data_IF_490903210832
#
_entry.id   IF_490903210832
#
_cell.length_a   1.000
_cell.length_b   1.000
_cell.length_c   1.000
_cell.angle_alpha   90.00
_cell.angle_beta   90.00
_cell.angle_gamma   90.00
#
_symmetry.space_group_name_H-M   'P 1'
#
loop_
_entity.id
_entity.type
_entity.pdbx_description
1 polymer ?
#
# COMPACT_ATOMS: atom_id res chain seq x y z
N UNK A 1 -2.41 0.31 28.33
CA UNK A 1 -1.42 1.40 26.78
C UNK A 1 -2.88 1.16 26.09
N UNK A 2 -3.75 2.17 25.27
CA UNK A 2 -4.89 2.29 25.11
C UNK A 2 -4.06 1.75 23.70
N UNK A 3 -5.06 1.06 22.74
CA UNK A 3 -4.08 0.55 21.50
C UNK A 3 -4.72 1.53 20.47
N UNK A 4 -3.85 2.13 19.97
CA UNK A 4 -3.82 3.50 18.85
C UNK A 4 -4.85 3.07 17.58
N UNK A 5 -5.98 2.90 17.30
CA UNK A 5 -6.51 2.82 15.92
C UNK A 5 -5.69 3.19 15.07
N UNK A 6 -5.28 1.99 13.96
CA UNK A 6 -4.44 2.54 13.29
C UNK A 6 -5.44 2.00 11.55
N UNK A 7 -5.32 3.21 10.76
CA UNK A 7 -5.91 3.20 9.66
C UNK A 7 -4.66 2.86 8.36
N UNK A 8 -5.06 2.09 7.66
CA UNK A 8 -4.53 1.25 6.54
C UNK A 8 -4.86 2.16 4.95
N UNK A 9 -4.09 2.64 4.19
CA UNK A 9 -3.72 3.50 3.63
C UNK A 9 -3.55 2.26 2.14
N UNK A 10 -4.16 2.46 0.78
CA UNK A 10 -2.98 1.65 -0.49
C UNK A 10 -2.80 2.67 -1.01
N UNK A 11 -1.47 2.71 -1.99
CA UNK A 11 -1.26 3.08 -2.95
C UNK A 11 -0.73 2.34 -3.78
N UNK A 12 -1.97 2.02 -5.14
CA UNK A 12 -1.90 1.18 -6.33
C UNK A 12 -1.02 1.88 -7.50
N UNK A 13 0.33 1.34 -8.11
CA UNK A 13 1.00 1.92 -9.30
C UNK A 13 0.22 0.99 -10.32
N UNK A 14 -1.08 1.90 -11.40
CA UNK A 14 -1.79 1.04 -11.99
C UNK A 14 -0.71 1.61 -13.91
N UNK A 15 0.10 0.52 -14.34
CA UNK A 15 0.09 0.39 -15.70
C UNK A 15 -0.23 -0.89 -16.32
N UNK A 16 -1.06 -0.75 -17.16
CA UNK A 16 -1.33 -2.28 -18.26
C UNK A 16 -2.58 -2.11 -17.96
N UNK A 17 -3.33 -3.57 -18.04
CA UNK A 17 -4.66 -3.86 -17.47
C UNK A 17 -5.36 -2.91 -16.82
N UNK A 18 -6.59 -2.71 -17.39
CA UNK A 18 -7.79 -2.22 -16.41
C UNK A 18 -8.40 -3.18 -15.58
N UNK A 19 -8.28 -4.29 -16.38
CA UNK A 19 -9.31 -5.73 -15.43
C UNK A 19 -8.52 -5.81 -14.57
N UNK A 20 -7.05 -5.87 -14.34
CA UNK A 20 -6.37 -6.36 -13.33
C UNK A 20 -6.51 -5.44 -11.81
N UNK A 21 -6.55 -3.51 -12.34
CA UNK A 21 -7.10 -2.91 -11.47
C UNK A 21 -7.99 -3.23 -10.55
N UNK A 22 -9.05 -3.17 -11.84
CA UNK A 22 -10.24 -3.10 -11.10
C UNK A 22 -10.48 -4.65 -10.45
N UNK A 23 -9.94 -6.08 -10.98
CA UNK A 23 -9.40 -6.84 -9.96
C UNK A 23 -8.97 -6.54 -8.18
N UNK A 24 -7.97 -6.47 -8.29
CA UNK A 24 -6.83 -6.08 -7.27
C UNK A 24 -8.19 -4.94 -6.18
N UNK A 25 -8.80 -3.94 -6.51
CA UNK A 25 -9.78 -3.34 -6.06
C UNK A 25 -10.88 -4.36 -5.04
N UNK A 26 -11.42 -4.58 -6.53
CA UNK A 26 -12.02 -5.32 -5.53
C UNK A 26 -11.77 -6.72 -4.56
N UNK A 27 -10.61 -7.45 -4.74
CA UNK A 27 -9.86 -8.13 -3.76
C UNK A 27 -10.08 -7.07 -2.12
N UNK A 28 -9.07 -6.25 -2.36
CA UNK A 28 -8.99 -5.28 -1.44
C UNK A 28 -10.10 -4.41 -0.69
N UNK A 29 -11.51 -4.55 -0.83
CA UNK A 29 -12.53 -4.30 -0.87
C UNK A 29 -13.66 -5.33 -0.55
N UNK A 30 -13.41 -6.44 -0.26
CA UNK A 30 -14.06 -8.04 -0.22
C UNK A 30 -13.68 -8.07 1.06
N UNK A 31 -11.96 -7.76 1.33
CA UNK A 31 -11.79 -8.31 3.32
C UNK A 31 -12.90 -7.62 4.45
N UNK A 32 -12.78 -8.71 5.21
CA UNK A 32 -13.56 -7.95 6.87
C UNK A 32 -12.41 -6.75 7.34
N UNK A 33 -11.35 -6.29 6.60
CA UNK A 33 -10.46 -5.22 6.44
C UNK A 33 -10.30 -4.28 5.33
N UNK A 34 -10.81 -3.38 5.18
CA UNK A 34 -11.01 -2.91 4.08
C UNK A 34 -9.84 -1.67 4.39
N UNK A 35 -9.11 -1.00 3.05
CA UNK A 35 -8.50 0.67 3.47
C UNK A 35 -9.62 1.80 3.24
N UNK A 36 -9.37 2.87 4.48
CA UNK A 36 -9.38 3.73 4.31
C UNK A 36 -9.88 4.59 3.21
N UNK A 37 -8.23 4.59 2.47
CA UNK A 37 -8.43 5.11 1.11
C UNK A 37 -7.31 3.93 0.43
N UNK A 38 -7.79 4.21 -1.26
CA UNK A 38 -6.70 3.91 -2.30
C UNK A 38 -6.41 5.04 -3.14
N UNK A 39 -5.26 5.16 -3.14
CA UNK A 39 -4.75 5.84 -4.09
C UNK A 39 -3.92 5.05 -5.81
N UNK A 40 -4.86 5.52 -6.36
CA UNK A 40 -4.39 4.70 -7.93
C UNK A 40 -3.37 5.98 -8.85
N UNK A 41 -2.45 5.52 -9.38
CA UNK A 41 -1.09 6.00 -9.73
C UNK A 41 -1.21 5.95 -11.19
N UNK A 42 -1.68 6.38 -12.06
CA UNK A 42 -1.87 5.64 -13.64
C UNK A 42 -0.60 6.40 -14.11
N UNK A 43 0.24 5.27 -14.92
CA UNK A 43 0.99 5.20 -15.51
C UNK A 43 0.93 4.82 -16.78
N UNK A 44 -0.35 4.22 -16.91
CA UNK A 44 -0.39 3.55 -18.38
C UNK A 44 -0.89 4.70 -19.58
N UNK A 45 -0.69 4.18 -20.51
CA UNK A 45 -0.57 4.86 -21.62
C UNK A 45 -2.25 5.61 -22.02
N UNK A 46 -2.69 4.83 -21.74
CA UNK A 46 -4.51 5.15 -21.68
C UNK A 46 -5.10 5.25 -20.46
N UNK A 47 -5.42 6.71 -19.98
CA UNK A 47 -6.07 7.03 -19.00
C UNK A 47 -6.74 5.59 -18.51
N UNK A 48 -6.57 5.43 -17.33
CA UNK A 48 -7.86 4.71 -16.40
C UNK A 48 -8.70 5.05 -16.21
N UNK A 49 -10.00 4.39 -16.49
CA UNK A 49 -11.69 4.98 -16.21
C UNK A 49 -11.82 4.46 -15.04
N UNK A 50 -11.95 5.45 -14.28
CA UNK A 50 -12.56 5.44 -12.63
C UNK A 50 -13.54 3.93 -12.46
N UNK A 51 -13.45 3.29 -11.97
CA UNK A 51 -14.72 2.61 -11.35
C UNK A 51 -15.87 2.92 -10.99
N UNK A 52 -17.01 2.64 -11.77
CA UNK A 52 -18.58 3.48 -10.94
C UNK A 52 -18.40 2.73 -9.34
N UNK A 53 -19.31 3.98 -8.50
CA UNK A 53 -19.41 4.12 -7.39
C UNK A 53 -19.54 2.96 -6.81
N UNK A 54 -18.82 1.75 -6.62
CA UNK A 54 -19.47 0.58 -6.24
C UNK A 54 -19.02 0.03 -4.59
N UNK A 55 -17.70 0.67 -4.45
CA UNK A 55 -16.99 0.37 -3.60
C UNK A 55 -17.45 1.31 -2.13
N UNK A 56 -17.18 0.91 -1.18
CA UNK A 56 -17.64 1.95 0.15
C UNK A 56 -16.41 2.93 0.64
N UNK A 57 -14.91 2.12 0.12
CA UNK A 57 -13.75 2.96 0.44
C UNK A 57 -14.12 4.67 -1.15
N UNK A 58 -12.90 5.09 -0.33
CA UNK A 58 -12.53 6.53 -1.16
C UNK A 58 -11.83 6.17 -2.04
N UNK A 59 -11.69 5.93 -3.27
CA UNK A 59 -10.41 6.07 -4.67
C UNK A 59 -10.45 6.92 -4.92
N UNK A 60 -9.16 7.66 -5.06
CA UNK A 60 -8.39 8.74 -5.93
C UNK A 60 -7.71 7.97 -6.98
N UNK A 61 -7.99 8.46 -7.93
CA UNK A 61 -6.59 8.27 -9.55
C UNK A 61 -6.20 9.64 -9.62
N UNK A 62 -5.07 9.33 -9.16
CA UNK A 62 -3.92 10.41 -9.69
C UNK A 62 -2.85 10.21 -10.85
N UNK A 63 -2.90 10.96 -12.07
CA UNK A 63 -2.10 10.57 -13.06
C UNK A 63 -0.92 11.28 -13.30
N UNK A 64 0.23 11.05 -13.14
CA UNK A 64 1.38 12.08 -13.50
C UNK A 64 1.72 12.26 -14.65
N UNK A 65 2.36 13.61 -15.24
CA UNK A 65 2.15 13.84 -16.95
C UNK A 65 3.12 13.16 -17.50
N UNK A 66 3.90 11.75 -17.18
CA UNK A 66 4.71 11.02 -17.48
C UNK A 66 4.77 9.89 -16.26
N UNK A 67 5.24 8.24 -17.16
CA UNK A 67 5.59 7.31 -16.68
C UNK A 67 6.93 7.23 -15.90
N UNK A 68 6.90 7.16 -14.97
CA UNK A 68 8.62 7.28 -13.93
C UNK A 68 9.18 6.06 -13.54
N UNK A 69 8.29 5.33 -13.61
CA UNK A 69 8.16 4.07 -13.21
C UNK A 69 7.69 3.75 -11.63
N UNK A 70 7.88 2.75 -10.66
CA UNK A 70 7.11 2.12 -9.79
C UNK A 70 7.34 3.24 -8.71
N UNK A 71 8.32 3.55 -7.97
CA UNK A 71 9.22 4.38 -6.99
C UNK A 71 8.58 5.30 -7.13
N UNK A 72 8.75 5.87 -8.23
CA UNK A 72 8.16 7.71 -9.24
C UNK A 72 6.64 7.52 -8.42
N UNK A 73 6.11 6.47 -8.44
CA UNK A 73 4.59 5.88 -8.96
C UNK A 73 3.97 6.28 -7.12
N UNK A 74 5.04 5.34 -6.21
CA UNK A 74 4.81 5.21 -4.73
C UNK A 74 5.10 6.70 -4.21
N UNK A 75 5.72 7.40 -5.11
CA UNK A 75 5.91 9.08 -4.20
C UNK A 75 4.69 9.88 -4.24
N UNK A 76 4.79 10.12 -6.32
CA UNK A 76 3.23 10.42 -6.08
C UNK A 76 1.69 9.75 -5.31
N UNK A 77 1.92 9.22 -4.51
CA UNK A 77 1.00 8.37 -3.96
C UNK A 77 0.97 8.59 -2.52
N UNK A 78 2.21 8.72 -2.03
CA UNK A 78 2.31 9.48 -0.70
C UNK A 78 2.31 11.05 -1.21
N UNK A 79 2.07 11.81 -1.79
CA UNK A 79 2.02 13.33 -2.02
C UNK A 79 0.74 13.22 -1.75
N UNK A 80 -0.51 12.57 -2.93
CA UNK A 80 -1.67 12.77 -2.48
C UNK A 80 -2.21 11.83 -1.01
N UNK A 81 -2.18 11.41 -0.61
CA UNK A 81 -2.14 10.46 1.03
C UNK A 81 -1.43 11.82 1.93
N UNK A 82 -0.87 12.81 1.59
CA UNK A 82 -0.39 13.40 2.40
C UNK A 82 -0.94 14.90 3.08
N UNK A 83 -0.91 15.03 4.33
CA UNK A 83 -2.21 15.82 5.42
C UNK A 83 -3.27 14.29 5.74
N UNK A 84 -3.23 13.25 5.24
CA UNK A 84 -4.56 12.68 5.80
C UNK A 84 -3.98 11.23 6.62
N UNK A 85 -2.81 11.11 6.81
CA UNK A 85 -1.79 9.81 7.26
C UNK A 85 -1.42 10.57 8.43
N UNK A 86 -1.92 9.68 9.73
CA UNK A 86 -1.17 9.88 10.76
C UNK A 86 -0.02 9.05 11.00
N UNK A 87 1.07 9.33 11.93
CA UNK A 87 2.63 8.46 12.07
C UNK A 87 2.24 7.13 12.72
N UNK A 88 1.15 6.42 13.29
CA UNK A 88 0.19 5.28 13.40
C UNK A 88 -0.36 4.38 12.46
N UNK A 89 -0.67 5.37 11.22
CA UNK A 89 -1.41 4.55 9.88
C UNK A 89 -0.28 3.75 8.97
N UNK A 90 -0.89 2.99 8.65
CA UNK A 90 0.42 2.07 7.54
C UNK A 90 -0.26 2.19 6.47
N UNK A 91 0.65 2.24 5.23
CA UNK A 91 0.74 2.19 3.64
C UNK A 91 0.80 1.39 3.11
N UNK A 92 0.50 0.44 2.59
CA UNK A 92 0.63 -0.73 1.79
C UNK A 92 0.42 -0.12 -0.10
N UNK A 93 1.71 -0.70 -0.85
CA UNK A 93 2.20 0.18 -2.07
C UNK A 93 2.11 -1.11 -2.56
N UNK A 94 1.19 -1.45 -3.77
CA UNK A 94 1.57 -2.44 -4.80
C UNK A 94 1.19 -2.16 -5.91
N UNK A 95 1.68 -3.04 -7.30
CA UNK A 95 1.35 -3.12 -8.49
C UNK A 95 -0.08 -2.99 -8.51
N UNK A 96 -0.74 -3.24 -9.90
CA UNK A 96 -2.11 -3.46 -10.29
C UNK A 96 -2.31 -4.83 -10.58
N UNK A 97 -0.91 -5.39 -10.88
CA UNK A 97 -1.27 -6.80 -11.47
C UNK A 97 -0.99 -8.04 -10.55
N UNK A 98 -0.72 -7.72 -9.10
CA UNK A 98 -0.56 -8.91 -7.69
C UNK A 98 -2.33 -9.17 -7.73
N UNK A 99 -2.25 -10.21 -7.34
CA UNK A 99 -3.42 -10.87 -6.43
C UNK A 99 -3.80 -11.33 -5.16
N UNK A 100 -4.51 -10.62 -4.21
CA UNK A 100 -4.03 -10.74 -3.00
C UNK A 100 -5.64 -11.14 -2.60
N UNK A 101 -5.20 -12.32 -0.92
CA UNK A 101 -6.10 -12.94 -0.74
C UNK A 101 -7.27 -11.65 0.28
N UNK A 102 -8.35 -11.93 0.31
CA UNK A 102 -9.17 -10.76 1.61
C UNK A 102 -9.01 -10.54 2.73
N UNK A 103 -8.19 -11.68 2.91
CA UNK A 103 -7.81 -11.48 4.95
C UNK A 103 -6.06 -10.65 4.54
N UNK A 104 -5.80 -10.44 3.37
CA UNK A 104 -4.24 -9.63 3.65
C UNK A 104 -4.07 -8.11 4.34
N UNK A 105 -4.74 -7.51 4.60
CA UNK A 105 -4.90 -6.00 4.97
C UNK A 105 -4.97 -6.85 6.54
N UNK A 106 -5.83 -7.77 7.17
CA UNK A 106 -6.23 -8.02 8.37
C UNK A 106 -4.29 -8.11 9.09
N UNK A 107 -3.39 -9.14 7.90
CA UNK A 107 -2.55 -9.76 8.20
C UNK A 107 -1.77 -8.42 8.07
N UNK A 108 -1.39 -7.45 7.65
CA UNK A 108 -0.73 -6.56 7.45
C UNK A 108 -1.09 -5.81 8.76
N UNK A 109 -2.16 -5.34 9.19
CA UNK A 109 -1.93 -4.68 10.41
C UNK A 109 -1.80 -5.33 11.55
N UNK A 110 -2.25 -6.68 11.49
CA UNK A 110 -1.53 -7.63 12.47
C UNK A 110 -0.09 -7.43 13.07
N UNK A 111 0.76 -7.75 11.66
CA UNK A 111 1.79 -7.92 11.69
C UNK A 111 3.13 -6.65 11.79
N UNK A 112 2.19 -5.57 11.17
CA UNK A 112 2.85 -4.15 11.44
C UNK A 112 3.12 -3.41 12.77
N UNK A 113 4.68 -3.87 13.62
CA UNK A 113 4.88 -2.99 14.63
C UNK A 113 5.39 -1.71 14.12
N UNK A 114 6.01 -0.39 14.85
CA UNK A 114 5.99 0.76 14.17
C UNK A 114 7.36 0.18 13.30
N UNK A 115 6.86 1.22 12.13
CA UNK A 115 8.05 1.51 11.17
C UNK A 115 8.10 0.45 9.65
N UNK A 116 7.20 0.18 9.84
CA UNK A 116 7.17 -1.39 8.73
C UNK A 116 6.63 -1.04 7.45
N UNK A 117 6.78 -1.29 6.28
CA UNK A 117 6.06 -1.23 5.12
C UNK A 117 6.17 -2.18 4.41
N UNK A 118 5.70 -3.26 4.01
CA UNK A 118 5.30 -4.97 3.73
C UNK A 118 5.11 -5.04 2.08
N UNK A 119 5.85 -5.39 1.22
CA UNK A 119 5.30 -5.97 -0.29
C UNK A 119 5.28 -7.17 -0.43
N UNK A 120 5.11 -7.66 -1.79
CA UNK A 120 4.20 -9.21 -1.89
C UNK A 120 4.80 -10.27 -1.91
N UNK A 121 6.87 -10.25 -1.26
CA UNK A 121 6.96 -11.08 -0.58
C UNK A 121 7.42 -11.06 0.65
N UNK A 122 7.61 -11.65 1.81
CA UNK A 122 7.72 -11.45 2.96
C UNK A 122 9.22 -10.78 2.99
N UNK A 123 9.10 -9.39 2.99
CA UNK A 123 10.60 -8.91 2.82
C UNK A 123 10.50 -7.51 3.68
N UNK A 124 9.94 -7.34 4.63
CA UNK A 124 9.81 -5.99 4.91
C UNK A 124 11.03 -4.84 4.75
N UNK A 125 10.50 -4.02 3.67
CA UNK A 125 10.88 -2.58 3.91
C UNK A 125 11.32 -1.40 4.89
N UNK A 126 12.30 -1.34 5.38
CA UNK A 126 12.40 -0.17 6.60
C UNK A 126 12.64 1.13 5.41
N UNK A 127 11.43 1.74 5.05
CA UNK A 127 12.13 2.77 4.22
C UNK A 127 12.46 4.29 5.35
N UNK A 128 12.95 3.95 6.41
CA UNK A 128 13.98 4.69 7.24
C UNK A 128 15.41 4.78 6.75
N UNK A 129 15.89 3.11 6.13
CA UNK A 129 17.25 3.33 5.38
C UNK A 129 17.72 2.74 4.33
N UNK A 130 16.70 2.20 3.45
CA UNK A 130 16.75 1.50 1.76
C UNK A 130 17.54 0.26 2.01
N UNK A 131 17.38 -0.53 2.94
CA UNK A 131 18.26 -2.32 2.78
C UNK A 131 17.31 -2.80 3.09
N UNK A 132 17.37 -3.99 2.74
CA UNK A 132 16.86 -5.21 2.53
C UNK A 132 17.27 -6.23 3.77
N UNK A 133 16.62 -6.23 4.39
CA UNK A 133 16.55 -7.24 5.45
C UNK A 133 16.22 -8.88 4.92
N UNK A 134 17.29 -9.68 5.10
CA UNK A 134 17.20 -10.73 4.61
C UNK A 134 17.44 -11.52 6.39
N UNK A 135 16.20 -11.43 7.03
CA UNK A 135 16.34 -12.52 8.18
C UNK A 135 15.59 -13.69 8.35
N UNK A 136 15.97 -15.06 8.62
CA UNK A 136 15.31 -15.71 9.58
C UNK A 136 14.52 -15.54 10.95
N UNK A 137 13.12 -15.14 10.73
CA UNK A 137 12.49 -14.77 12.09
C UNK A 137 12.39 -15.87 12.93
N UNK A 138 13.24 -17.11 12.76
CA UNK A 138 13.09 -18.05 14.35
C UNK A 138 14.03 -17.65 15.31
N UNK A 139 15.04 -16.89 15.27
CA UNK A 139 15.64 -16.34 16.57
C UNK A 139 16.13 -14.88 16.54
N UNK A 140 15.42 -14.07 17.57
CA UNK A 140 16.05 -12.71 18.00
C UNK A 140 15.85 -11.54 17.63
N UNK A 141 15.52 -10.37 18.87
CA UNK A 141 15.21 -9.21 19.15
C UNK A 141 16.26 -8.47 18.88
N UNK A 142 16.53 -7.57 17.53
CA UNK A 142 17.58 -6.38 17.75
C UNK A 142 16.94 -5.24 17.65
N UNK A 143 17.09 -4.58 18.52
CA UNK A 143 17.30 -3.14 19.07
C UNK A 143 18.18 -2.60 18.50
N UNK A 144 18.28 -1.40 17.49
CA UNK A 144 19.24 -0.78 17.54
C UNK A 144 18.28 0.64 17.47
N UNK A 145 19.09 1.83 18.31
CA UNK A 145 19.02 3.43 18.28
C UNK A 145 20.23 3.76 17.08
N UNK A 146 20.17 4.08 16.61
CA UNK A 146 20.97 5.79 16.04
C UNK A 146 20.98 7.04 16.01
N UNK A 147 21.85 7.74 15.78
CA UNK A 147 22.03 8.77 16.57
C UNK A 147 21.10 10.36 17.05
#
# INVERSE_FOLDING_TARGET
>A
MIPQKRNIFCIIVHFGSQEDTNLLLRQLCSGPRMPKRVVVVDHARVPLVAPSSVYSVIIEIVRPGRNAGYAAGINVGMEALAGTIEPSDVVVCMNNDIQVSSTVLSHVYEQVHEGVIAGHHIWGVNLFSGRTIQEDFSQHRAWYVLP
#
